data_IF_886691072773
#
_entry.id   IF_886691072773
#
_cell.length_a   1.000
_cell.length_b   1.000
_cell.length_c   1.000
_cell.angle_alpha   90.00
_cell.angle_beta   90.00
_cell.angle_gamma   90.00
#
_symmetry.space_group_name_H-M   'P 1'
#
loop_
_entity.id
_entity.type
_entity.pdbx_description
1 polymer ?
#
# COMPACT_ATOMS: atom_id res chain seq x y z
N UNK A 1 -32.06 -10.38 9.45
CA UNK A 1 -32.20 -9.07 8.77
C UNK A 1 -31.91 -8.23 8.27
N UNK A 2 -32.95 -8.11 6.86
CA UNK A 2 -32.10 -7.89 5.59
C UNK A 2 -31.37 -6.24 5.53
N UNK A 3 -29.94 -6.47 4.67
CA UNK A 3 -29.19 -5.01 4.97
C UNK A 3 -29.91 -4.45 3.42
N UNK A 4 -30.35 -3.04 3.88
CA UNK A 4 -30.74 -2.15 3.13
C UNK A 4 -29.85 -0.81 3.21
N UNK A 5 -28.41 -0.95 3.72
CA UNK A 5 -27.22 0.18 3.42
C UNK A 5 -26.37 -0.20 3.95
N UNK A 6 -25.01 -0.23 3.05
CA UNK A 6 -23.60 0.15 3.31
C UNK A 6 -22.85 1.32 3.60
N UNK A 7 -22.41 0.92 5.09
CA UNK A 7 -22.05 2.17 5.65
C UNK A 7 -20.36 2.16 5.79
N UNK A 8 -19.07 2.78 4.98
CA UNK A 8 -18.22 2.98 5.32
C UNK A 8 -17.86 3.94 6.23
N UNK A 9 -16.76 3.63 7.14
CA UNK A 9 -16.67 4.77 8.44
C UNK A 9 -15.24 4.36 8.63
N UNK A 10 -14.74 5.71 9.18
CA UNK A 10 -13.64 6.00 10.54
C UNK A 10 -13.57 6.70 11.20
N UNK A 11 -12.85 6.61 12.38
CA UNK A 11 -13.23 7.36 13.47
C UNK A 11 -11.57 8.65 12.80
N UNK A 12 -10.75 8.38 11.91
CA UNK A 12 -9.84 8.81 11.79
C UNK A 12 -9.79 10.18 10.47
N UNK A 13 -9.01 10.96 10.48
CA UNK A 13 -9.12 12.07 9.48
C UNK A 13 -8.82 11.49 8.42
N UNK A 14 -9.60 11.97 7.08
CA UNK A 14 -9.55 11.32 6.19
C UNK A 14 -9.28 12.92 4.97
N UNK A 15 -9.36 14.02 5.13
CA UNK A 15 -8.68 14.73 4.47
C UNK A 15 -8.09 15.02 3.46
N UNK A 16 -7.93 14.12 2.56
CA UNK A 16 -6.61 14.27 1.66
C UNK A 16 -6.15 12.72 1.26
N UNK A 17 -5.75 11.98 -0.28
CA UNK A 17 -5.40 11.37 -0.97
C UNK A 17 -4.16 10.87 -0.32
N UNK A 18 -3.28 11.15 1.05
CA UNK A 18 -2.12 10.41 1.58
C UNK A 18 -2.19 9.96 2.71
N UNK A 19 -2.04 8.54 2.32
CA UNK A 19 -1.89 7.04 2.36
C UNK A 19 -2.45 6.92 3.97
N UNK A 20 -2.44 5.62 4.60
CA UNK A 20 -3.25 5.02 5.22
C UNK A 20 -4.89 5.21 5.55
N UNK A 21 -5.65 4.23 6.80
CA UNK A 21 -6.75 3.93 6.04
C UNK A 21 -7.63 4.92 6.16
N UNK A 22 -7.39 5.83 6.36
CA UNK A 22 -8.66 7.64 6.03
C UNK A 22 -8.41 7.81 4.45
N UNK A 23 -7.10 7.81 3.49
CA UNK A 23 -6.76 7.82 2.74
C UNK A 23 -7.04 6.95 1.52
N UNK A 24 -7.46 5.94 1.93
CA UNK A 24 -7.88 4.92 1.09
C UNK A 24 -9.33 4.74 1.31
N UNK A 25 -9.96 5.19 2.42
CA UNK A 25 -11.57 5.33 1.99
C UNK A 25 -11.67 6.60 1.41
N UNK A 26 -11.31 7.36 1.50
CA UNK A 26 -11.23 8.86 0.11
C UNK A 26 -11.46 8.12 -1.28
N UNK A 27 -10.39 7.29 -1.45
CA UNK A 27 -10.51 6.77 -2.76
C UNK A 27 -11.54 5.99 -3.13
N UNK A 28 -11.84 5.42 -2.36
CA UNK A 28 -12.82 4.43 -2.24
C UNK A 28 -14.22 5.18 -2.69
N UNK A 29 -14.30 6.13 -2.09
CA UNK A 29 -15.56 6.94 -2.68
C UNK A 29 -15.86 7.31 -3.47
N UNK A 30 -14.60 8.30 -3.98
CA UNK A 30 -14.56 8.49 -5.71
C UNK A 30 -14.51 7.38 -6.73
N UNK A 31 -14.56 6.31 -5.93
CA UNK A 31 -14.13 5.05 -7.31
C UNK A 31 -15.86 4.04 -7.32
N UNK A 32 -16.18 4.09 -5.88
CA UNK A 32 -17.40 3.13 -5.89
C UNK A 32 -18.66 3.42 -5.45
N UNK A 33 -18.44 5.29 -5.90
CA UNK A 33 -19.63 5.85 -5.76
C UNK A 33 -20.98 5.74 -4.65
N UNK A 34 -22.32 5.55 -5.00
CA UNK A 34 -22.90 5.44 -3.85
C UNK A 34 -23.73 4.67 -3.83
N UNK A 35 -23.53 3.74 -4.40
CA UNK A 35 -24.35 2.59 -4.81
C UNK A 35 -23.17 0.89 -5.33
N UNK A 36 -23.28 -0.07 -4.56
CA UNK A 36 -22.77 -1.34 -4.68
C UNK A 36 -23.90 -2.08 -5.08
N UNK A 37 -24.17 -3.01 -5.59
CA UNK A 37 -25.31 -3.74 -6.47
C UNK A 37 -27.01 -3.47 -5.58
N UNK A 38 -26.88 -2.37 -6.12
CA UNK A 38 -28.27 -1.28 -5.94
C UNK A 38 -28.78 -0.97 -4.11
N UNK A 39 -27.45 -1.07 -3.45
CA UNK A 39 -27.54 -0.74 -2.01
C UNK A 39 -27.22 0.41 -2.06
N UNK A 40 -27.39 1.45 -1.18
CA UNK A 40 -26.99 2.53 -1.05
C UNK A 40 -25.77 2.68 -0.19
N UNK A 41 -24.70 3.68 -0.83
CA UNK A 41 -23.63 3.22 -0.07
C UNK A 41 -23.56 4.53 1.14
N UNK A 42 -23.07 4.89 2.43
CA UNK A 42 -23.03 5.88 3.15
C UNK A 42 -21.58 6.15 3.37
N UNK A 43 -21.05 7.20 3.26
CA UNK A 43 -19.27 7.57 4.01
C UNK A 43 -19.18 8.29 5.25
N UNK A 44 -19.16 7.59 5.86
CA UNK A 44 -18.98 8.43 7.57
C UNK A 44 -17.49 8.77 8.31
N UNK A 45 -16.80 9.61 8.04
CA UNK A 45 -16.06 9.89 8.74
C UNK A 45 -15.92 10.28 9.64
N UNK A 46 -14.56 11.44 10.21
CA UNK A 46 -14.94 11.97 11.85
C UNK A 46 -15.37 12.66 11.83
N UNK A 47 -16.52 13.03 12.95
CA UNK A 47 -17.25 13.36 13.04
C UNK A 47 -17.23 14.52 13.75
N UNK A 48 -16.14 15.25 14.30
CA UNK A 48 -15.42 16.89 14.69
C UNK A 48 -14.62 16.49 13.98
N UNK A 49 -14.03 17.92 13.47
CA UNK A 49 -13.17 18.32 13.02
C UNK A 49 -12.11 19.43 13.74
N UNK A 50 -12.70 19.72 14.97
CA UNK A 50 -12.06 20.62 15.97
C UNK A 50 -10.57 19.88 16.29
N UNK A 51 -9.68 20.70 16.80
CA UNK A 51 -8.30 20.52 17.46
C UNK A 51 -8.41 20.18 19.25
N UNK A 52 -9.21 19.18 19.43
CA UNK A 52 -9.66 19.25 20.83
C UNK A 52 -8.29 17.95 21.60
N UNK A 53 -7.34 17.60 20.83
CA UNK A 53 -6.51 16.85 21.43
C UNK A 53 -6.88 15.36 21.85
N UNK A 54 -6.69 14.58 23.09
CA UNK A 54 -7.51 13.62 23.33
C UNK A 54 -9.16 13.56 23.49
N UNK A 55 -9.34 14.73 24.11
CA UNK A 55 -10.97 14.94 24.09
C UNK A 55 -11.86 14.86 22.93
N UNK A 56 -11.20 15.08 21.70
CA UNK A 56 -12.08 15.14 20.41
C UNK A 56 -12.05 13.20 20.34
N UNK A 57 -11.16 12.58 20.51
CA UNK A 57 -11.73 11.26 20.12
C UNK A 57 -12.79 10.42 21.46
N UNK A 58 -12.54 11.38 22.16
CA UNK A 58 -13.57 10.77 23.05
C UNK A 58 -15.07 11.14 22.75
N UNK A 59 -15.15 12.54 22.66
CA UNK A 59 -16.49 13.01 21.88
C UNK A 59 -16.73 12.51 20.45
N UNK A 60 -15.75 12.12 19.87
CA UNK A 60 -15.76 11.45 18.49
C UNK A 60 -16.83 9.98 18.53
N UNK A 61 -16.07 9.26 19.70
CA UNK A 61 -16.50 7.89 19.71
C UNK A 61 -17.70 8.19 20.80
N UNK A 62 -18.63 8.85 21.56
CA UNK A 62 -19.63 9.35 21.32
C UNK A 62 -20.87 9.50 20.61
N UNK A 63 -20.38 10.37 19.87
CA UNK A 63 -21.14 10.75 18.68
C UNK A 63 -21.44 9.25 17.89
N UNK A 64 -20.45 8.92 17.59
CA UNK A 64 -20.28 7.56 16.69
C UNK A 64 -21.79 6.58 17.48
N UNK A 65 -21.37 6.22 18.39
CA UNK A 65 -22.15 5.55 19.24
C UNK A 65 -23.74 6.19 19.51
N UNK A 66 -24.03 7.19 19.55
CA UNK A 66 -25.67 8.12 19.16
C UNK A 66 -25.98 7.79 17.76
N UNK A 67 -24.90 7.93 17.03
CA UNK A 67 -25.34 7.76 15.57
C UNK A 67 -25.63 6.46 14.99
N UNK A 68 -25.64 5.55 15.11
CA UNK A 68 -25.26 4.49 15.34
C UNK A 68 -25.40 3.44 15.63
N UNK A 69 -26.22 3.44 16.99
CA UNK A 69 -26.67 2.06 17.84
C UNK A 69 -27.96 1.81 17.72
N UNK A 70 -29.29 2.75 17.04
CA UNK A 70 -30.20 2.15 16.84
C UNK A 70 -30.42 1.65 15.02
N UNK A 71 -29.32 1.86 14.19
CA UNK A 71 -28.79 1.11 12.91
C UNK A 71 -28.89 -0.10 12.72
N UNK A 72 -29.79 -0.84 12.33
CA UNK A 72 -30.12 -2.21 12.42
C UNK A 72 -30.15 -3.00 11.48
N UNK A 73 -30.17 -2.20 10.36
CA UNK A 73 -30.27 -2.76 8.63
C UNK A 73 -29.07 -2.21 7.93
N UNK A 74 -28.06 -2.12 8.74
CA UNK A 74 -27.28 -1.85 7.76
C UNK A 74 -25.64 -2.68 7.73
N UNK A 75 -24.76 -2.72 7.09
CA UNK A 75 -23.63 -3.64 6.99
C UNK A 75 -22.50 -2.68 6.98
N UNK A 76 -21.52 -2.46 7.92
CA UNK A 76 -20.40 -1.92 8.08
C UNK A 76 -19.09 -2.38 7.87
N UNK A 77 -18.15 -0.75 6.87
CA UNK A 77 -16.71 -0.88 6.32
C UNK A 77 -15.96 -0.33 7.12
N UNK A 78 -14.87 -0.78 7.69
CA UNK A 78 -14.34 0.07 8.42
C UNK A 78 -12.48 -0.22 7.84
N UNK A 79 -11.54 0.82 8.33
CA UNK A 79 -10.51 0.71 7.86
C UNK A 79 -9.86 0.39 9.00
N UNK A 80 -9.64 0.90 10.45
CA UNK A 80 -9.56 1.11 12.04
C UNK A 80 -9.56 0.32 13.00
N UNK A 81 -9.29 -0.05 13.86
CA UNK A 81 -9.28 -0.68 14.94
C UNK A 81 -10.30 -0.16 15.99
N UNK A 82 -9.96 1.40 16.46
CA UNK A 82 -11.14 1.96 17.16
C UNK A 82 -12.51 2.00 16.53
N UNK A 83 -12.23 2.39 15.51
CA UNK A 83 -13.86 2.17 14.29
C UNK A 83 -14.71 0.70 14.83
N UNK A 84 -13.71 -0.34 14.49
CA UNK A 84 -14.01 -1.91 14.68
C UNK A 84 -14.49 -1.94 16.47
N UNK A 85 -13.34 -1.67 17.10
CA UNK A 85 -13.98 -2.12 18.67
C UNK A 85 -15.31 -1.18 18.88
N UNK A 86 -15.57 -0.18 18.19
CA UNK A 86 -16.96 0.52 18.89
C UNK A 86 -18.07 -0.44 18.05
N UNK A 87 -18.00 -0.36 16.63
CA UNK A 87 -19.27 -1.85 15.74
C UNK A 87 -19.33 -3.31 16.54
N UNK A 88 -17.69 -3.46 17.09
CA UNK A 88 -18.30 -4.42 17.89
C UNK A 88 -18.82 -4.29 19.34
N UNK A 89 -18.69 -3.46 20.03
CA UNK A 89 -19.55 -3.03 21.46
C UNK A 89 -20.72 -3.07 20.96
N UNK A 90 -21.64 -1.90 19.77
CA UNK A 90 -22.50 -1.97 19.30
C UNK A 90 -23.16 -2.83 19.14
N UNK A 91 -22.68 -3.95 18.57
CA UNK A 91 -23.14 -5.58 18.28
C UNK A 91 -23.23 -5.63 16.36
N UNK A 92 -22.79 -4.51 15.61
CA UNK A 92 -23.15 -4.48 14.39
C UNK A 92 -22.54 -5.50 13.65
N UNK A 93 -22.96 -5.27 12.36
CA UNK A 93 -22.48 -6.13 11.32
C UNK A 93 -21.28 -5.82 10.64
N UNK A 94 -20.36 -5.87 10.50
CA UNK A 94 -18.91 -5.52 10.08
C UNK A 94 -17.72 -6.26 9.13
N UNK A 95 -16.93 -5.29 8.20
CA UNK A 95 -16.14 -5.94 7.95
C UNK A 95 -14.58 -4.95 8.32
N UNK A 96 -13.51 -5.41 8.45
CA UNK A 96 -12.60 -4.58 8.93
C UNK A 96 -11.29 -4.96 7.61
N UNK A 97 -10.93 -3.78 6.72
CA UNK A 97 -10.05 -3.29 5.91
C UNK A 97 -8.23 -3.35 6.81
N UNK A 98 -7.49 -4.17 7.65
CA UNK A 98 -6.59 -3.99 8.40
C UNK A 98 -5.18 -3.44 7.18
N UNK A 99 -5.15 -2.13 7.16
CA UNK A 99 -3.90 -0.99 6.58
C UNK A 99 -2.52 -1.00 7.22
N UNK A 100 -2.24 -1.76 8.55
CA UNK A 100 -1.16 -1.57 9.14
C UNK A 100 -0.16 -2.19 8.77
N UNK A 101 1.48 -1.97 9.01
CA UNK A 101 2.22 -2.45 8.99
C UNK A 101 2.75 -3.72 9.96
N UNK A 102 1.96 -4.73 10.05
CA UNK A 102 1.78 -5.90 11.00
C UNK A 102 0.56 -5.20 12.09
N UNK A 103 1.04 -5.67 13.53
CA UNK A 103 0.35 -5.32 14.39
C UNK A 103 0.38 -4.10 14.60
N UNK A 104 -0.61 -3.24 15.44
CA UNK A 104 -0.36 -1.92 15.72
C UNK A 104 0.79 -1.60 16.55
N UNK A 105 1.01 -2.49 17.46
CA UNK A 105 2.08 -2.23 18.68
C UNK A 105 3.52 -2.56 17.87
N UNK A 106 3.25 -3.43 16.91
CA UNK A 106 5.07 -3.41 16.02
C UNK A 106 5.24 -2.08 15.16
N UNK A 107 3.95 -1.34 14.53
CA UNK A 107 3.89 -0.43 13.61
C UNK A 107 4.44 0.96 14.22
N UNK A 108 3.57 1.08 15.45
CA UNK A 108 4.03 1.90 16.31
C UNK A 108 5.69 2.16 16.87
N UNK A 109 6.06 0.55 17.33
CA UNK A 109 7.23 0.50 17.55
C UNK A 109 8.49 1.01 16.48
N UNK A 110 8.17 0.48 15.17
CA UNK A 110 8.61 0.56 14.07
C UNK A 110 8.78 2.01 13.32
N UNK A 111 7.74 2.91 14.00
CA UNK A 111 7.75 4.05 13.78
C UNK A 111 8.87 4.86 15.36
N UNK A 112 9.29 4.65 15.80
CA UNK A 112 10.37 4.62 17.10
C UNK A 112 9.07 5.44 18.07
N UNK A 113 7.81 4.72 18.18
CA UNK A 113 7.44 4.91 18.95
C UNK A 113 7.45 4.42 20.23
N UNK A 114 7.64 5.02 21.65
CA UNK A 114 7.56 4.13 23.15
C UNK A 114 7.03 3.99 23.86
N UNK A 115 6.32 3.26 23.65
CA UNK A 115 5.02 2.82 24.54
C UNK A 115 5.07 1.93 25.78
N UNK A 116 4.31 2.49 26.63
CA UNK A 116 4.46 1.70 27.99
C UNK A 116 3.43 0.78 27.85
N UNK A 117 3.56 -0.17 29.10
CA UNK A 117 2.74 -1.65 29.07
C UNK A 117 1.64 -1.49 29.35
N UNK A 118 0.87 -0.38 30.27
CA UNK A 118 -0.36 -0.41 29.75
C UNK A 118 -0.78 0.39 28.80
N UNK A 119 -0.34 1.07 27.86
CA UNK A 119 -0.91 1.20 26.37
C UNK A 119 -0.85 0.51 25.94
N UNK A 120 0.35 -1.06 25.67
CA UNK A 120 0.88 -1.71 24.87
C UNK A 120 -0.79 -2.84 25.09
N UNK A 121 -0.97 -2.88 26.46
CA UNK A 121 -2.03 -3.96 26.99
C UNK A 121 -3.31 -3.19 26.23
N UNK A 122 -3.62 -1.98 26.38
CA UNK A 122 -4.78 -1.71 26.18
C UNK A 122 -5.11 -1.42 24.07
N UNK A 123 -4.02 -1.09 23.55
CA UNK A 123 -3.76 -1.34 22.34
C UNK A 123 -4.40 -2.66 21.50
N UNK A 124 -3.77 -3.73 22.16
CA UNK A 124 -3.74 -5.24 22.22
C UNK A 124 -5.50 -5.70 22.19
N UNK A 125 -5.58 -5.31 23.37
CA UNK A 125 -7.40 -5.07 23.34
C UNK A 125 -8.08 -5.18 22.68
N UNK A 126 -8.05 -3.33 22.55
CA UNK A 126 -8.60 -2.71 21.28
C UNK A 126 -8.78 -3.58 19.83
N UNK A 127 -7.13 -3.82 19.00
CA UNK A 127 -7.19 -4.83 18.07
C UNK A 127 -7.76 -5.91 17.97
N UNK A 128 -7.76 -6.92 19.05
CA UNK A 128 -8.64 -8.04 19.40
C UNK A 128 -9.93 -8.27 19.36
N UNK A 129 -10.29 -7.12 20.13
CA UNK A 129 -12.12 -7.05 19.80
C UNK A 129 -12.35 -6.83 18.29
N UNK A 130 -11.25 -5.17 18.03
CA UNK A 130 -11.86 -5.44 16.58
C UNK A 130 -12.00 -6.56 15.49
N UNK A 131 -10.54 -7.25 15.45
CA UNK A 131 -10.41 -8.12 14.83
C UNK A 131 -11.44 -9.62 14.91
N UNK A 132 -11.53 -10.07 16.00
CA UNK A 132 -12.74 -11.14 16.66
C UNK A 132 -13.65 -10.81 16.33
N UNK A 133 -14.44 -9.66 15.77
CA UNK A 133 -15.77 -9.84 16.18
C UNK A 133 -16.26 -8.96 14.95
N UNK A 134 -15.23 -9.39 13.66
CA UNK A 134 -15.52 -8.85 12.56
C UNK A 134 -16.16 -10.57 11.66
N UNK A 135 -16.84 -9.91 11.04
CA UNK A 135 -17.48 -10.93 10.34
C UNK A 135 -16.35 -11.53 9.01
N UNK A 136 -15.81 -10.53 8.60
CA UNK A 136 -14.58 -10.63 7.68
C UNK A 136 -13.22 -9.51 7.99
N UNK A 137 -11.98 -10.31 8.38
CA UNK A 137 -10.57 -9.56 8.31
C UNK A 137 -10.23 -9.73 7.34
N UNK A 138 -10.07 -8.45 6.45
CA UNK A 138 -9.31 -8.70 5.26
C UNK A 138 -8.05 -7.47 5.09
N UNK A 139 -6.32 -8.15 4.41
CA UNK A 139 -5.70 -7.14 4.25
C UNK A 139 -5.60 -6.73 2.92
N UNK A 140 -4.61 -6.03 2.72
CA UNK A 140 -4.23 -5.15 1.57
C UNK A 140 -3.29 -6.19 0.43
N UNK A 141 -2.75 -7.22 1.11
CA UNK A 141 -2.42 -7.83 0.66
C UNK A 141 -2.37 -9.79 1.18
N UNK A 142 -1.89 -11.03 0.40
CA UNK A 142 -2.11 -11.77 1.34
C UNK A 142 -0.20 -11.67 2.09
N UNK A 143 0.66 -11.30 2.04
CA UNK A 143 2.01 -11.30 2.35
C UNK A 143 1.88 -10.01 3.75
N UNK A 144 0.90 -8.73 3.53
CA UNK A 144 0.08 -8.02 5.06
C UNK A 144 -0.42 -8.89 6.09
N UNK A 145 -1.20 -10.00 5.26
CA UNK A 145 -2.07 -10.71 6.34
C UNK A 145 -0.94 -11.82 6.84
N UNK A 146 -0.16 -12.29 6.12
CA UNK A 146 1.27 -13.25 6.81
C UNK A 146 2.12 -12.22 7.94
N UNK A 147 2.04 -10.79 7.26
CA UNK A 147 3.81 -10.31 8.26
C UNK A 147 2.73 -9.84 9.81
N UNK A 148 1.25 -9.97 10.29
CA UNK A 148 0.68 -10.04 10.87
C UNK A 148 0.51 -11.19 11.58
N UNK A 149 -0.03 -12.14 11.01
CA UNK A 149 0.03 -13.61 12.52
C UNK A 149 1.61 -14.29 12.57
N UNK A 150 2.30 -13.70 12.04
CA UNK A 150 3.96 -14.00 12.44
C UNK A 150 4.46 -13.67 13.37
N UNK A 151 4.01 -12.04 13.40
CA UNK A 151 4.56 -11.28 14.60
C UNK A 151 4.22 -11.62 15.86
N UNK A 152 5.21 -11.29 17.09
CA UNK A 152 5.24 -11.86 18.55
C UNK A 152 4.11 -10.83 19.25
N UNK A 153 3.76 -9.64 17.98
CA UNK A 153 2.75 -8.91 18.76
C UNK A 153 1.15 -9.16 18.08
N UNK A 154 0.88 -9.76 17.65
CA UNK A 154 -0.16 -9.99 17.16
C UNK A 154 -1.81 -10.69 18.07
N UNK A 155 -2.82 -9.63 18.37
CA UNK A 155 -3.90 -9.39 18.79
C UNK A 155 -4.86 -10.53 18.87
N UNK A 156 -4.77 -11.43 17.54
CA UNK A 156 -5.46 -12.50 17.43
C UNK A 156 -4.33 -13.37 16.54
N UNK A 157 -4.87 -14.82 16.36
CA UNK A 157 -3.95 -15.76 15.97
C UNK A 157 -5.00 -16.30 14.94
N UNK A 158 -4.45 -17.18 13.94
CA UNK A 158 -5.67 -16.60 12.35
C UNK A 158 -7.02 -17.70 12.24
N UNK A 159 -6.93 -18.26 13.46
CA UNK A 159 -8.34 -19.00 13.37
C UNK A 159 -9.20 -18.53 14.61
N UNK A 160 -8.95 -17.12 15.23
CA UNK A 160 -9.89 -16.77 15.87
C UNK A 160 -10.46 -15.23 15.44
N UNK A 161 -10.47 -15.45 14.00
CA UNK A 161 -10.46 -14.63 13.03
C UNK A 161 -11.11 -14.74 11.61
N UNK A 162 -12.41 -14.64 11.09
CA UNK A 162 -12.93 -15.13 9.78
C UNK A 162 -11.84 -14.22 8.83
N UNK A 163 -10.91 -15.16 8.34
CA UNK A 163 -9.79 -14.43 7.20
C UNK A 163 -10.40 -14.09 5.75
N UNK A 164 -10.91 -13.18 5.43
CA UNK A 164 -11.15 -12.98 4.11
C UNK A 164 -9.70 -12.91 2.81
N UNK A 165 -10.76 -13.11 1.68
CA UNK A 165 -9.06 -12.74 0.16
C UNK A 165 -8.80 -11.36 0.50
N UNK A 166 -8.12 -11.08 -0.01
CA UNK A 166 -7.24 -9.71 -0.14
C UNK A 166 -8.26 -8.71 -0.63
N UNK A 167 -8.24 -7.35 -0.43
CA UNK A 167 -8.64 -6.21 -0.63
C UNK A 167 -7.32 -5.38 -1.06
N UNK A 168 -7.18 -5.27 -2.62
CA UNK A 168 -6.02 -4.79 -3.42
C UNK A 168 -7.02 -3.21 -3.10
N UNK A 169 -5.57 -2.65 -3.57
CA UNK A 169 -5.86 -1.12 -3.07
C UNK A 169 -5.55 -0.57 -4.75
N UNK A 170 -6.26 0.55 -5.19
CA UNK A 170 -6.16 1.00 -6.34
C UNK A 170 -5.30 2.05 -6.02
N UNK A 171 -4.75 2.79 -7.16
CA UNK A 171 -3.65 4.00 -7.45
C UNK A 171 -5.07 5.41 -8.02
N UNK A 172 -4.86 6.62 -7.65
CA UNK A 172 -5.31 7.21 -8.85
C UNK A 172 -5.06 7.13 -10.05
N UNK A 173 -5.92 7.80 -10.85
CA UNK A 173 -5.43 7.75 -12.46
C UNK A 173 -4.76 9.40 -12.80
N UNK A 174 -3.83 9.30 -13.27
CA UNK A 174 -3.13 10.54 -13.69
C UNK A 174 -2.70 10.93 -14.68
N UNK A 175 -2.31 11.35 -15.56
CA UNK A 175 -2.15 11.09 -16.69
C UNK A 175 -0.51 11.83 -17.10
N UNK A 176 0.39 10.87 -17.20
CA UNK A 176 1.70 11.65 -17.53
C UNK A 176 1.67 12.55 -17.96
N UNK A 177 2.44 14.04 -17.55
CA UNK A 177 2.94 15.43 -18.18
C UNK A 177 4.16 15.96 -18.03
N UNK A 178 5.21 16.15 -19.05
CA UNK A 178 5.92 16.38 -18.80
C UNK A 178 5.86 17.99 -18.60
N UNK A 179 6.63 18.47 -17.14
CA UNK A 179 6.68 19.84 -16.74
C UNK A 179 7.46 21.12 -18.04
N UNK A 180 7.43 22.05 -18.48
CA UNK A 180 8.23 22.62 -18.94
C UNK A 180 9.80 23.10 -18.65
N UNK A 181 9.74 22.96 -17.25
CA UNK A 181 11.31 22.94 -16.60
C UNK A 181 11.48 21.74 -16.44
N UNK A 182 11.19 20.49 -16.90
CA UNK A 182 11.68 19.04 -16.70
C UNK A 182 12.73 18.74 -17.62
N UNK A 183 13.78 19.13 -17.67
CA UNK A 183 15.38 18.39 -18.08
C UNK A 183 15.51 17.36 -17.84
N UNK A 184 14.76 16.22 -18.22
CA UNK A 184 15.57 14.81 -18.58
C UNK A 184 15.99 14.60 -20.04
N UNK A 185 16.83 14.25 -20.76
CA UNK A 185 16.93 13.48 -21.73
C UNK A 185 16.94 12.02 -22.03
N UNK A 186 16.11 11.69 -21.96
CA UNK A 186 15.58 10.01 -22.58
C UNK A 186 16.67 9.61 -23.46
N UNK A 187 17.77 9.08 -22.95
CA UNK A 187 18.46 8.49 -24.37
C UNK A 187 18.32 6.97 -24.63
N UNK A 188 17.95 6.33 -25.16
CA UNK A 188 18.18 4.87 -25.63
C UNK A 188 19.56 3.91 -25.26
N UNK A 189 20.35 5.33 -24.95
CA UNK A 189 21.77 4.23 -24.47
C UNK A 189 22.15 4.27 -23.45
N UNK A 190 20.80 4.20 -22.31
CA UNK A 190 21.00 3.66 -21.32
C UNK A 190 19.72 2.68 -20.81
N UNK A 191 20.03 1.77 -20.01
CA UNK A 191 18.99 1.21 -18.76
C UNK A 191 18.70 2.16 -18.02
N UNK A 192 16.89 3.33 -18.02
CA UNK A 192 16.63 3.75 -17.01
C UNK A 192 16.20 3.14 -15.89
N UNK A 193 16.50 2.95 -14.48
CA UNK A 193 16.32 2.34 -13.38
C UNK A 193 15.23 3.46 -12.38
N UNK A 194 14.41 3.25 -12.10
CA UNK A 194 13.60 4.19 -11.31
C UNK A 194 13.21 3.83 -9.76
N UNK A 195 13.79 4.40 -8.65
CA UNK A 195 12.83 4.47 -7.39
C UNK A 195 12.17 5.99 -6.51
N UNK A 196 10.78 5.36 -6.33
CA UNK A 196 10.07 6.34 -5.81
C UNK A 196 9.96 5.87 -4.13
N UNK A 197 10.09 7.00 -3.44
CA UNK A 197 9.44 6.75 -2.19
C UNK A 197 10.61 7.47 -0.98
N UNK A 198 9.43 7.52 0.83
CA UNK A 198 10.41 8.22 1.34
C UNK A 198 11.77 7.47 1.52
N UNK A 199 12.66 7.88 2.22
CA UNK A 199 14.07 7.76 2.03
C UNK A 199 14.17 7.72 3.49
N UNK A 200 13.90 5.65 4.09
CA UNK A 200 14.07 5.46 5.16
C UNK A 200 14.34 3.67 5.15
N UNK A 201 14.92 3.17 6.14
CA UNK A 201 15.22 2.17 6.12
C UNK A 201 14.30 1.16 5.79
N UNK A 202 13.07 0.98 6.03
CA UNK A 202 12.22 0.58 5.68
C UNK A 202 11.88 0.18 4.29
N UNK A 203 12.16 1.11 3.31
CA UNK A 203 11.70 1.32 1.86
C UNK A 203 13.13 1.21 0.97
N UNK A 204 14.04 0.69 1.92
CA UNK A 204 15.56 -0.07 1.20
C UNK A 204 16.37 0.42 0.25
N UNK A 205 15.96 1.95 -0.22
CA UNK A 205 16.98 2.64 -1.16
C UNK A 205 18.12 2.14 -1.01
N UNK A 206 18.77 2.03 -0.12
CA UNK A 206 20.21 1.15 0.80
C UNK A 206 20.52 -0.02 0.19
N UNK A 207 19.85 -0.74 -0.06
CA UNK A 207 19.73 -2.32 -0.53
C UNK A 207 19.52 -1.78 -2.43
N UNK A 208 18.48 -1.15 -2.57
CA UNK A 208 18.73 -0.90 -3.83
C UNK A 208 19.62 -0.42 -4.35
N UNK A 209 20.58 0.31 -4.25
CA UNK A 209 21.73 1.25 -4.21
C UNK A 209 22.95 -0.01 -4.89
N UNK A 210 23.08 -0.67 -3.43
CA UNK A 210 24.09 -1.72 -3.29
C UNK A 210 23.66 -2.89 -4.31
N UNK A 211 22.75 -3.42 -4.62
CA UNK A 211 22.04 -4.26 -5.83
C UNK A 211 22.24 -3.97 -7.27
N UNK A 212 22.30 -2.39 -7.45
CA UNK A 212 22.75 -1.90 -8.89
C UNK A 212 24.23 -2.03 -9.07
N UNK A 213 25.20 -1.27 -7.68
CA UNK A 213 27.08 -1.57 -7.57
C UNK A 213 26.94 -2.98 -8.03
N UNK A 214 26.27 -4.12 -7.50
CA UNK A 214 27.18 -5.03 -7.29
C UNK A 214 26.56 -5.90 -9.07
N UNK A 215 25.50 -5.48 -9.20
CA UNK A 215 25.03 -6.13 -10.56
C UNK A 215 24.86 -5.51 -12.23
N UNK A 216 25.72 -4.15 -11.82
CA UNK A 216 26.06 -2.93 -12.57
C UNK A 216 26.15 -4.02 -13.90
N UNK A 217 27.39 -4.57 -14.03
CA UNK A 217 27.59 -5.31 -15.73
C UNK A 217 26.68 -6.43 -15.52
N UNK A 218 25.84 -6.97 -14.81
CA UNK A 218 24.46 -7.66 -15.65
C UNK A 218 24.17 -7.16 -16.75
N UNK A 219 23.80 -6.08 -16.43
CA UNK A 219 23.21 -5.30 -17.90
C UNK A 219 23.44 -4.66 -18.92
N UNK A 220 22.64 -5.44 -20.29
CA UNK A 220 23.31 -4.73 -21.36
C UNK A 220 23.91 -3.54 -21.57
N UNK A 221 23.00 -2.85 -21.27
CA UNK A 221 23.40 -1.20 -21.26
C UNK A 221 24.36 -0.39 -20.25
N UNK A 222 24.42 0.75 -19.96
CA UNK A 222 25.08 2.20 -18.96
C UNK A 222 23.92 2.29 -18.23
N UNK A 223 23.79 2.29 -17.02
CA UNK A 223 22.81 2.40 -16.13
C UNK A 223 22.62 4.26 -16.02
N UNK A 224 21.22 4.55 -16.16
CA UNK A 224 20.60 5.76 -15.28
C UNK A 224 20.20 5.53 -14.42
N UNK A 225 20.03 6.09 -12.84
CA UNK A 225 18.99 5.60 -11.63
C UNK A 225 18.39 7.28 -11.24
N UNK A 226 17.17 6.79 -11.41
CA UNK A 226 16.41 8.17 -11.01
C UNK A 226 15.73 7.90 -9.70
N UNK A 227 15.76 8.67 -8.73
CA UNK A 227 15.44 8.53 -6.89
C UNK A 227 14.84 9.72 -6.82
N UNK A 228 13.66 9.37 -6.61
CA UNK A 228 12.71 10.53 -6.19
C UNK A 228 12.35 10.54 -4.62
N UNK A 229 12.48 11.10 -4.14
CA UNK A 229 11.73 11.12 -2.10
C UNK A 229 12.67 12.19 -1.06
N UNK A 230 11.89 12.56 0.03
CA UNK A 230 12.44 12.79 1.18
C UNK A 230 13.11 11.89 2.37
N UNK A 231 13.70 12.54 3.06
CA UNK A 231 14.17 11.25 4.02
C UNK A 231 15.27 11.34 4.58
N UNK A 232 15.65 11.06 6.23
CA UNK A 232 16.87 10.52 6.97
C UNK A 232 17.94 10.20 6.34
N UNK A 233 17.57 9.36 4.88
CA UNK A 233 18.93 8.24 5.01
C UNK A 233 19.41 9.31 3.28
N UNK A 234 18.94 11.18 3.13
CA UNK A 234 19.44 11.69 1.60
C UNK A 234 21.33 11.36 1.34
N UNK A 235 21.54 11.88 2.51
CA UNK A 235 23.14 12.15 2.69
C UNK A 235 24.10 10.62 2.32
N UNK A 236 23.76 9.65 2.84
CA UNK A 236 24.71 8.42 2.92
C UNK A 236 23.52 7.81 1.63
N UNK A 237 22.91 8.11 1.12
CA UNK A 237 22.45 7.20 -0.37
C UNK A 237 22.90 8.14 -1.39
N UNK A 238 23.07 9.35 -1.24
CA UNK A 238 23.90 10.34 -2.14
C UNK A 238 25.34 9.71 -2.36
N UNK A 239 25.69 9.68 -1.13
CA UNK A 239 27.59 9.09 -1.15
C UNK A 239 27.70 8.13 -1.68
N UNK A 240 26.89 7.14 -1.81
CA UNK A 240 27.13 5.50 -1.75
C UNK A 240 26.70 5.70 -3.71
N UNK A 241 25.87 6.76 -4.69
CA UNK A 241 25.74 6.68 -5.96
C UNK A 241 26.92 7.32 -6.61
N UNK A 242 27.20 8.67 -5.73
CA UNK A 242 28.53 9.33 -5.93
C UNK A 242 30.04 8.10 -6.04
N UNK A 243 29.89 7.00 -4.89
CA UNK A 243 31.13 6.38 -5.38
C UNK A 243 31.00 5.15 -6.63
N UNK A 244 29.72 4.66 -6.65
CA UNK A 244 29.34 4.15 -7.94
C UNK A 244 29.78 4.85 -8.99
N UNK A 245 29.13 5.77 -9.20
CA UNK A 245 30.10 6.70 -9.98
C UNK A 245 31.54 7.36 -10.73
N UNK A 246 32.17 6.81 -9.67
CA UNK A 246 33.84 7.17 -9.67
C UNK A 246 34.23 5.80 -10.15
N UNK A 247 33.75 4.92 -9.82
CA UNK A 247 34.03 3.42 -10.14
C UNK A 247 33.54 2.91 -11.68
N UNK A 248 32.52 3.60 -11.88
CA UNK A 248 32.10 3.21 -13.03
C UNK A 248 31.71 4.36 -13.80
N UNK A 249 32.03 5.37 -14.55
CA UNK A 249 32.18 6.63 -15.46
C UNK A 249 30.76 6.26 -16.43
N UNK A 250 30.58 5.58 -16.79
CA UNK A 250 29.33 5.17 -17.42
C UNK A 250 27.75 5.21 -16.66
N UNK A 251 28.17 5.39 -15.48
CA UNK A 251 26.35 4.90 -14.57
C UNK A 251 26.28 6.20 -14.42
N UNK A 252 25.00 6.92 -14.41
CA UNK A 252 24.65 8.36 -14.05
C UNK A 252 23.38 7.92 -13.33
N UNK A 253 23.43 9.12 -12.11
CA UNK A 253 22.12 9.48 -11.55
C UNK A 253 21.44 10.85 -11.44
N UNK A 254 19.99 11.07 -11.26
CA UNK A 254 19.60 11.81 -10.66
C UNK A 254 18.40 11.89 -9.79
N UNK A 255 18.90 12.89 -8.66
CA UNK A 255 17.81 12.81 -7.34
C UNK A 255 17.28 13.74 -7.32
N UNK A 256 15.65 13.88 -6.91
CA UNK A 256 14.54 14.64 -7.05
C UNK A 256 14.24 14.48 -5.56
N UNK A 257 13.56 15.69 -4.91
CA UNK A 257 13.19 15.84 -3.28
C UNK A 257 11.62 15.28 -3.58
N UNK A 258 11.31 16.09 -4.06
CA UNK A 258 10.01 15.72 -4.60
C UNK A 258 9.39 16.22 -6.26
N UNK A 259 8.26 15.82 -7.03
CA UNK A 259 8.03 16.02 -8.05
C UNK A 259 6.27 15.79 -8.59
N UNK A 260 5.84 16.65 -8.78
CA UNK A 260 4.38 16.62 -9.39
C UNK A 260 4.19 15.22 -9.52
N UNK A 261 2.86 14.80 -9.08
CA UNK A 261 2.53 12.95 -9.43
C UNK A 261 2.22 13.05 -11.00
N UNK A 262 1.99 13.89 -11.81
CA UNK A 262 1.96 14.03 -13.93
C UNK A 262 3.37 13.88 -14.18
N UNK A 263 4.89 14.10 -13.38
CA UNK A 263 5.93 14.05 -13.51
C UNK A 263 5.90 12.75 -12.96
N UNK A 264 6.30 12.34 -11.86
CA UNK A 264 6.52 10.57 -11.39
C UNK A 264 5.72 9.93 -12.04
N UNK A 265 4.82 9.75 -13.02
CA UNK A 265 3.57 9.13 -13.87
C UNK A 265 4.42 9.58 -15.18
N UNK A 266 5.16 9.97 -15.57
CA UNK A 266 5.74 10.17 -16.71
C UNK A 266 7.28 9.47 -16.32
N UNK A 267 8.20 9.34 -15.28
CA UNK A 267 9.07 8.84 -15.37
C UNK A 267 9.15 7.28 -15.34
N UNK A 268 7.51 7.29 -14.89
CA UNK A 268 7.96 5.46 -14.77
C UNK A 268 7.62 4.83 -16.25
N UNK A 269 6.85 6.28 -17.21
CA UNK A 269 6.52 5.39 -18.72
C UNK A 269 8.11 5.53 -18.99
N UNK A 270 8.31 6.41 -18.75
CA UNK A 270 9.73 6.44 -20.07
C UNK A 270 11.45 5.33 -19.20
N UNK A 271 11.38 5.20 -18.14
CA UNK A 271 11.99 4.56 -17.42
C UNK A 271 11.90 2.57 -17.44
N UNK A 272 12.64 1.56 -17.69
CA UNK A 272 12.67 0.86 -18.66
C UNK A 272 12.49 -0.17 -16.98
N UNK A 273 12.91 0.18 -16.07
CA UNK A 273 12.74 -0.75 -14.77
C UNK A 273 12.09 0.17 -13.36
N UNK A 274 11.56 0.17 -12.46
CA UNK A 274 11.15 0.66 -11.31
C UNK A 274 11.82 -0.66 -10.11
N UNK A 275 12.38 -0.34 -9.67
CA UNK A 275 13.47 -0.94 -8.46
C UNK A 275 13.26 -0.49 -7.20
N UNK A 276 12.85 -1.83 -6.69
CA UNK A 276 12.60 -1.10 -4.77
C UNK A 276 12.79 -2.43 -4.22
N UNK A 277 13.85 -2.30 -3.27
CA UNK A 277 13.97 -3.32 -2.27
C UNK A 277 13.87 -2.82 -0.45
N UNK A 278 12.14 -3.28 -0.62
CA UNK A 278 11.80 -2.89 0.74
C UNK A 278 12.38 -3.60 1.65
N UNK A 279 12.65 -3.19 2.93
CA UNK A 279 12.73 -4.31 3.83
C UNK A 279 11.19 -4.68 4.88
N UNK A 280 10.36 -3.70 4.77
CA UNK A 280 8.49 -3.84 4.96
C UNK A 280 7.67 -3.28 3.86
N UNK A 281 7.08 -4.44 3.22
CA UNK A 281 6.25 -4.06 2.29
C UNK A 281 4.57 -4.65 2.57
N UNK A 282 3.73 -4.32 3.04
CA UNK A 282 2.10 -4.58 2.68
C UNK A 282 1.63 -4.44 1.53
N UNK A 283 1.78 -3.47 0.93
CA UNK A 283 1.14 -3.06 -0.63
C UNK A 283 1.79 -1.76 -1.39
N UNK A 284 2.60 -1.67 -2.01
CA UNK A 284 3.52 -0.75 -2.57
C UNK A 284 2.51 0.11 -3.74
N UNK A 285 1.82 1.56 -3.85
CA UNK A 285 1.49 2.30 -4.59
C UNK A 285 2.12 2.26 -5.83
N UNK A 286 3.64 2.60 -5.48
CA UNK A 286 4.79 3.06 -6.56
C UNK A 286 4.57 1.87 -7.24
N UNK A 287 4.96 1.03 -7.14
CA UNK A 287 4.91 -0.63 -7.64
C UNK A 287 3.61 -0.44 -8.64
N UNK A 288 2.29 -0.08 -8.18
CA UNK A 288 1.43 -0.29 -9.24
C UNK A 288 1.29 1.05 -10.17
N UNK A 289 1.61 2.14 -9.63
CA UNK A 289 1.91 3.33 -10.82
C UNK A 289 2.81 2.80 -11.74
N UNK A 290 4.11 2.22 -11.48
CA UNK A 290 5.06 1.47 -12.64
C UNK A 290 4.61 0.69 -13.53
N UNK A 291 3.45 -1.14 -13.01
CA UNK A 291 3.10 -2.05 -13.68
C UNK A 291 2.02 -1.04 -14.48
N UNK A 292 1.01 0.66 -14.04
CA UNK A 292 0.07 0.40 -14.90
C UNK A 292 1.02 1.93 -15.64
N UNK A 293 2.20 1.80 -15.91
CA UNK A 293 2.70 2.08 -17.25
C UNK A 293 3.87 1.40 -17.91
N UNK A 294 3.56 0.33 -17.96
CA UNK A 294 4.30 -0.89 -18.44
C UNK A 294 6.02 -0.59 -18.40
N UNK A 295 6.53 -0.51 -16.87
CA UNK A 295 7.84 -0.86 -16.41
C UNK A 295 8.10 -2.35 -16.00
N UNK A 296 9.49 -2.73 -16.27
CA UNK A 296 9.54 -4.06 -15.65
C UNK A 296 9.76 -4.16 -14.34
N UNK A 297 9.87 -4.91 -13.55
CA UNK A 297 9.62 -5.00 -12.19
C UNK A 297 10.77 -5.21 -11.00
N UNK A 298 11.77 -4.66 -10.50
CA UNK A 298 12.39 -5.47 -9.66
C UNK A 298 12.01 -5.64 -8.56
N UNK A 299 11.80 -6.33 -7.24
CA UNK A 299 11.36 -6.33 -5.88
C UNK A 299 12.11 -7.19 -5.15
N UNK A 300 12.42 -6.55 -4.10
CA UNK A 300 12.85 -7.86 -2.66
C UNK A 300 11.36 -8.69 -2.50
N UNK A 301 11.83 -10.33 -2.20
CA UNK A 301 10.81 -10.94 -2.00
C UNK A 301 10.22 -11.47 -0.69
N UNK A 302 9.50 -9.89 -0.25
CA UNK A 302 9.02 -10.08 0.66
C UNK A 302 7.69 -9.29 1.06
N UNK A 303 6.57 -9.74 2.13
CA UNK A 303 5.30 -9.14 2.31
C UNK A 303 4.44 -8.68 1.03
N UNK A 304 3.87 -7.72 0.62
CA UNK A 304 2.87 -7.36 -0.38
C UNK A 304 3.40 -7.41 -1.47
N UNK A 305 5.09 -7.72 -1.68
CA UNK A 305 5.61 -7.56 -2.67
C UNK A 305 5.29 -8.76 -3.53
N UNK A 306 4.99 -10.05 -2.92
CA UNK A 306 4.75 -10.99 -3.19
C UNK A 306 3.63 -11.31 -4.08
N UNK A 307 2.40 -10.35 -3.81
CA UNK A 307 1.03 -10.21 -4.20
C UNK A 307 0.69 -9.88 -5.85
N UNK A 308 2.31 -8.91 -6.38
CA UNK A 308 2.43 -8.22 -7.59
C UNK A 308 2.78 -9.68 -8.84
N UNK A 309 3.45 -10.46 -8.26
CA UNK A 309 3.76 -12.06 -9.11
C UNK A 309 2.87 -12.80 -9.28
N UNK A 310 2.09 -12.89 -10.25
CA UNK A 310 0.87 -13.48 -10.56
C UNK A 310 0.91 -14.26 -11.61
N UNK A 311 2.18 -13.87 -12.53
CA UNK A 311 2.62 -14.41 -13.78
C UNK A 311 4.02 -14.87 -13.82
N UNK A 312 4.81 -14.57 -12.89
CA UNK A 312 6.13 -14.76 -12.84
C UNK A 312 6.69 -13.24 -13.77
N UNK A 313 5.83 -12.30 -13.48
CA UNK A 313 6.00 -10.80 -14.03
C UNK A 313 7.11 -10.20 -13.30
N UNK A 314 7.13 -10.87 -12.24
CA UNK A 314 8.61 -9.54 -10.80
C UNK A 314 10.01 -10.29 -10.80
N UNK A 315 10.90 -10.07 -10.89
CA UNK A 315 12.24 -9.88 -10.66
C UNK A 315 12.23 -10.01 -9.28
N UNK A 316 12.41 -11.07 -8.55
CA UNK A 316 12.92 -10.91 -7.10
C UNK A 316 14.70 -10.76 -6.86
N UNK A 317 14.70 -9.77 -6.20
CA UNK A 317 16.35 -9.58 -5.92
C UNK A 317 16.93 -10.55 -5.28
N UNK A 318 16.05 -11.45 -4.43
CA UNK A 318 17.09 -12.47 -3.57
C UNK A 318 17.38 -13.59 -4.55
N UNK A 319 16.37 -13.91 -5.50
CA UNK A 319 16.68 -14.90 -6.81
C UNK A 319 17.98 -14.14 -7.85
N UNK A 320 18.75 -13.29 -7.97
CA UNK A 320 18.99 -12.77 -8.82
C UNK A 320 20.24 -12.98 -7.83
N UNK A 321 20.13 -12.52 -6.83
CA UNK A 321 21.71 -12.96 -5.51
C UNK A 321 21.53 -14.19 -5.62
N UNK A 322 21.06 -15.29 -6.05
CA UNK A 322 20.96 -16.50 -5.77
C UNK A 322 21.83 -16.87 -7.46
N UNK A 323 21.12 -16.61 -8.35
CA UNK A 323 21.64 -16.76 -9.87
C UNK A 323 21.76 -15.32 -10.85
N UNK A 324 22.77 -14.48 -10.57
CA UNK A 324 22.68 -13.43 -11.61
C UNK A 324 22.36 -13.47 -13.02
N UNK A 325 22.22 -15.19 -13.85
CA UNK A 325 21.71 -15.37 -15.08
C UNK A 325 20.42 -14.89 -15.32
N UNK A 326 19.74 -14.78 -14.39
CA UNK A 326 18.06 -13.95 -14.34
C UNK A 326 17.80 -12.93 -14.69
N UNK A 327 18.61 -11.98 -14.31
CA UNK A 327 19.03 -10.71 -14.75
C UNK A 327 19.72 -10.59 -16.31
N UNK A 328 20.69 -11.41 -16.55
CA UNK A 328 21.67 -11.44 -17.86
C UNK A 328 20.27 -11.77 -18.94
N UNK A 329 19.61 -12.72 -18.57
CA UNK A 329 18.67 -13.16 -19.49
C UNK A 329 17.15 -12.70 -19.33
N UNK A 330 16.68 -11.59 -18.76
CA UNK A 330 15.41 -11.04 -18.64
C UNK A 330 14.90 -10.58 -19.96
N UNK A 331 14.14 -10.79 -20.21
CA UNK A 331 13.12 -10.35 -21.80
C UNK A 331 12.09 -9.17 -20.75
N UNK A 332 13.32 -7.77 -20.75
CA UNK A 332 12.56 -6.63 -20.55
C UNK A 332 11.32 -6.47 -20.82
N UNK A 333 10.97 -6.20 -22.01
CA UNK A 333 10.27 -5.72 -23.23
C UNK A 333 8.29 -7.15 -22.72
N UNK A 334 9.00 -8.38 -22.99
CA UNK A 334 7.92 -9.13 -22.15
C UNK A 334 7.18 -8.53 -20.87
N UNK A 335 8.39 -9.25 -20.00
CA UNK A 335 8.19 -7.92 -18.23
C UNK A 335 7.25 -6.82 -18.10
N UNK A 336 7.72 -6.18 -19.29
CA UNK A 336 7.01 -4.63 -19.07
C UNK A 336 5.19 -5.27 -19.74
N UNK A 337 4.85 -6.01 -20.84
CA UNK A 337 3.97 -6.45 -21.31
C UNK A 337 3.39 -7.14 -19.90
N UNK A 338 3.59 -7.87 -19.59
CA UNK A 338 2.91 -8.82 -18.74
C UNK A 338 2.50 -7.88 -17.55
N UNK A 339 3.57 -6.88 -17.15
CA UNK A 339 3.33 -6.38 -15.35
C UNK A 339 2.19 -5.09 -15.71
N UNK A 340 1.85 -4.82 -16.92
CA UNK A 340 0.69 -4.05 -17.31
C UNK A 340 -0.24 -5.03 -17.23
N UNK A 341 -0.39 -5.77 -18.12
CA UNK A 341 -1.76 -7.02 -18.16
C UNK A 341 -2.37 -7.44 -16.59
N UNK A 342 -0.88 -7.67 -15.85
CA UNK A 342 -1.71 -8.11 -14.51
C UNK A 342 -2.23 -6.78 -13.68
N UNK A 343 -1.92 -5.68 -13.87
CA UNK A 343 -2.01 -4.37 -13.64
C UNK A 343 -3.79 -4.27 -13.58
N UNK A 344 -4.33 -4.79 -15.22
CA UNK A 344 -4.98 -4.08 -15.67
C UNK A 344 -6.32 -5.62 -15.23
N UNK A 345 -5.71 -6.91 -15.34
CA UNK A 345 -6.48 -7.93 -14.86
C UNK A 345 -7.04 -7.54 -13.02
N UNK A 346 -5.75 -7.02 -12.04
CA UNK A 346 -6.31 -7.27 -11.04
C UNK A 346 -6.30 -6.05 -9.82
N UNK A 347 -5.46 -4.82 -10.55
CA UNK A 347 -5.02 -3.98 -9.59
C UNK A 347 -5.63 -2.93 -10.69
N UNK A 348 -6.63 -2.76 -11.30
CA UNK A 348 -7.26 -1.44 -12.21
C UNK A 348 -8.33 -1.30 -11.76
N UNK A 349 -8.98 -0.25 -12.02
CA UNK A 349 -9.96 0.33 -11.41
C UNK A 349 -11.28 -0.53 -11.39
N UNK A 350 -11.50 -1.14 -12.85
CA UNK A 350 -12.45 -2.18 -13.01
C UNK A 350 -12.78 -3.67 -11.82
N UNK A 351 -11.22 -3.64 -11.88
CA UNK A 351 -11.01 -5.12 -10.82
C UNK A 351 -11.04 -4.53 -9.01
N UNK A 352 -10.73 -3.33 -9.00
CA UNK A 352 -10.95 -2.77 -7.77
C UNK A 352 -12.48 -2.44 -7.15
N UNK A 353 -13.42 -2.21 -7.88
CA UNK A 353 -15.05 -2.35 -7.71
C UNK A 353 -15.43 -3.31 -7.96
N UNK A 354 -15.39 -4.71 -8.73
CA UNK A 354 -15.27 -5.59 -8.86
C UNK A 354 -15.49 -6.91 -7.36
N UNK A 355 -14.44 -6.56 -6.99
CA UNK A 355 -13.97 -6.91 -6.01
C UNK A 355 -14.64 -6.25 -4.44
N UNK A 356 -14.95 -5.49 -4.48
CA UNK A 356 -15.94 -5.00 -3.16
C UNK A 356 -17.56 -5.54 -4.24
N UNK A 357 -17.83 -5.21 -5.46
CA UNK A 357 -19.49 -6.07 -5.50
C UNK A 357 -19.61 -7.29 -5.20
N UNK A 358 -18.55 -8.18 -5.54
CA UNK A 358 -18.30 -9.57 -5.48
C UNK A 358 -18.55 -9.81 -4.07
N UNK A 359 -18.11 -9.06 -3.11
CA UNK A 359 -18.14 -9.32 -1.67
C UNK A 359 -18.99 -8.78 -1.10
N UNK A 360 -19.73 -7.72 -1.69
CA UNK A 360 -20.87 -7.60 -0.95
C UNK A 360 -22.32 -8.41 -1.35
N UNK A 361 -22.09 -9.00 -2.74
CA UNK A 361 -23.17 -9.67 -3.59
C UNK A 361 -23.27 -10.69 -2.51
N UNK A 362 -22.25 -11.65 -1.80
CA UNK A 362 -21.85 -12.67 -1.39
C UNK A 362 -22.36 -12.46 0.09
N UNK A 363 -22.72 -11.34 0.46
CA UNK A 363 -22.66 -10.81 1.90
C UNK A 363 -24.36 -10.65 2.32
N UNK A 364 -25.04 -10.30 0.95
CA UNK A 364 -26.32 -10.10 0.47
C UNK A 364 -26.97 -11.48 0.34
N UNK A 365 -26.44 -12.43 0.04
CA UNK A 365 -27.04 -13.82 -0.34
C UNK A 365 -27.09 -14.71 1.00
N UNK A 366 -25.77 -14.90 1.88
CA UNK A 366 -25.70 -15.37 2.72
C UNK A 366 -26.83 -14.97 4.24
N UNK A 367 -28.03 -13.77 3.93
CA UNK A 367 -29.33 -13.70 4.37
C UNK A 367 -30.51 -14.07 4.10
N UNK A 368 -30.93 -14.78 3.08
CA UNK A 368 -31.57 -15.23 2.04
C UNK A 368 -31.71 -16.97 2.64
#
# INVERSE_FOLDING_TARGET
>A
MKIKQIIFCTLRDNRGATGGPGGVLYIQKNVLGNEINKVPCKYQFNIINLRLGPIKTLINKWLFYLKFRHITDAYFFTHDIETGELLAHLGKRYSILYHHQGPIIQELTNFGKKLGNCKKKRLTQIEHIALSHAQSLHFPSTGAANMYFTSQYAACNRNEVNLGKPFYSIIPQVNPTKPNDFELDFDDNFITLFSLGTLTSAKGQDLTIRFIHKHINAFSKPLRYIIVGRGPLKNQLLSELDKIKKENPSFIYHYYESLPHETVMLIHKISDIYIMLHRISIFDFATLEAMSQHSAIILSKIGGNLDFDMNSNIIFAEDVEANESILIKADFPSLKENNYNVFNCHFSKEAFVNQYKEFFEQMLVKEK
#
